data_IF_392767560561
#
_entry.id   IF_392767560561
#
_cell.length_a   1.000
_cell.length_b   1.000
_cell.length_c   1.000
_cell.angle_alpha   90.00
_cell.angle_beta   90.00
_cell.angle_gamma   90.00
#
_symmetry.space_group_name_H-M   'P 1'
#
loop_
_entity.id
_entity.type
_entity.pdbx_description
1 polymer ?
#
# COMPACT_ATOMS: atom_id res chain seq x y z
N UNK A 1 1.87 7.18 -25.89
CA UNK A 1 1.51 6.42 -24.56
C UNK A 1 3.09 6.00 -23.70
N UNK A 2 2.95 5.54 -22.65
CA UNK A 2 4.34 5.39 -21.92
C UNK A 2 4.64 4.10 -22.34
N UNK A 3 5.75 3.90 -22.27
CA UNK A 3 6.02 2.33 -22.61
C UNK A 3 6.43 1.76 -20.61
N UNK A 4 6.52 0.90 -20.47
CA UNK A 4 6.62 0.05 -19.41
C UNK A 4 7.67 0.58 -18.62
N UNK A 5 8.96 0.59 -19.22
CA UNK A 5 10.14 1.11 -18.43
C UNK A 5 9.88 2.40 -17.52
N UNK A 6 9.03 3.09 -18.97
CA UNK A 6 9.11 4.68 -18.64
C UNK A 6 8.17 5.04 -17.25
N UNK A 7 7.05 3.76 -17.20
CA UNK A 7 6.16 3.50 -16.19
C UNK A 7 6.96 3.81 -14.60
N UNK A 8 7.76 2.42 -14.97
CA UNK A 8 8.18 2.22 -13.68
C UNK A 8 9.31 3.06 -13.06
N UNK A 9 9.72 3.72 -13.80
CA UNK A 9 10.98 4.72 -13.70
C UNK A 9 10.12 5.69 -12.50
N UNK A 10 8.50 6.06 -13.47
CA UNK A 10 7.71 7.51 -12.79
C UNK A 10 7.58 6.56 -11.59
N UNK A 11 7.40 5.49 -11.36
CA UNK A 11 6.99 4.95 -9.95
C UNK A 11 8.10 5.14 -8.98
N UNK A 12 9.07 4.75 -9.71
CA UNK A 12 10.03 4.52 -8.41
C UNK A 12 10.84 6.24 -8.05
N UNK A 13 10.50 7.32 -9.06
CA UNK A 13 11.01 8.40 -8.88
C UNK A 13 9.84 9.35 -8.08
N UNK A 14 8.34 8.72 -8.29
CA UNK A 14 7.50 9.38 -8.00
C UNK A 14 7.56 9.60 -6.35
N UNK A 15 7.22 10.47 -5.59
CA UNK A 15 7.38 11.28 -4.29
C UNK A 15 5.48 10.84 -3.87
N UNK A 16 4.81 10.55 -4.18
CA UNK A 16 3.23 10.41 -4.15
C UNK A 16 2.82 9.73 -5.22
N UNK A 17 2.46 8.25 -5.18
CA UNK A 17 1.60 8.13 -5.73
C UNK A 17 -0.03 7.62 -5.56
N UNK A 18 -0.85 8.44 -6.42
CA UNK A 18 -2.21 8.28 -6.40
C UNK A 18 -3.29 7.24 -7.74
N UNK A 19 -3.71 6.37 -7.21
CA UNK A 19 -4.35 5.43 -8.03
C UNK A 19 -5.66 5.41 -7.50
N UNK A 20 -6.44 4.60 -8.38
CA UNK A 20 -8.06 3.96 -8.38
C UNK A 20 -7.78 2.87 -7.63
N UNK A 21 -8.89 2.52 -6.73
CA UNK A 21 -8.94 0.94 -6.48
C UNK A 21 -8.47 -0.20 -7.10
N UNK A 22 -7.64 -0.01 -8.38
CA UNK A 22 -7.75 -1.12 -8.73
C UNK A 22 -6.30 -2.38 -8.30
N UNK A 23 -6.55 -3.34 -7.91
CA UNK A 23 -5.64 -4.28 -7.46
C UNK A 23 -4.11 -4.02 -7.75
N UNK A 24 -3.72 -4.41 -9.05
CA UNK A 24 -2.71 -4.06 -9.20
C UNK A 24 -2.16 -2.62 -9.43
N UNK A 25 -2.51 -1.76 -9.49
CA UNK A 25 -2.06 -0.48 -9.77
C UNK A 25 -1.36 0.00 -8.28
N UNK A 26 -1.86 0.04 -6.99
CA UNK A 26 -1.26 0.42 -5.59
C UNK A 26 -0.64 -0.74 -5.58
N UNK A 27 -0.44 -2.26 -5.64
CA UNK A 27 0.62 -2.99 -5.39
C UNK A 27 1.53 -2.97 -6.25
N UNK A 28 2.26 -3.03 -6.98
CA UNK A 28 3.13 -2.37 -8.19
C UNK A 28 3.89 -1.28 -7.11
N UNK A 29 2.89 0.13 -6.54
CA UNK A 29 3.17 1.21 -6.06
C UNK A 29 3.90 0.35 -4.41
N UNK A 30 3.46 -0.18 -4.02
CA UNK A 30 3.74 -0.98 -2.64
C UNK A 30 5.29 -2.04 -3.05
N UNK A 31 5.46 -2.29 -4.19
CA UNK A 31 6.65 -3.27 -4.87
C UNK A 31 7.60 -2.41 -4.88
N UNK A 32 7.44 -0.60 -5.24
CA UNK A 32 8.60 0.32 -4.88
C UNK A 32 8.71 0.37 -3.84
N UNK A 33 8.16 0.29 -2.25
CA UNK A 33 8.21 0.96 -0.90
C UNK A 33 7.74 2.27 -0.89
N UNK A 34 6.37 2.59 -1.87
CA UNK A 34 5.54 3.37 -2.03
C UNK A 34 4.64 3.39 -0.83
N UNK A 35 3.79 4.45 -0.24
CA UNK A 35 2.62 4.25 0.64
C UNK A 35 1.40 4.98 -0.19
N UNK A 36 0.89 4.14 -1.55
CA UNK A 36 0.18 4.89 -2.00
C UNK A 36 -1.56 5.46 -1.76
N UNK A 37 -2.03 6.44 -1.96
CA UNK A 37 -3.11 7.02 -1.92
C UNK A 37 -4.08 6.48 -3.03
N UNK A 38 -5.30 6.03 -2.64
CA UNK A 38 -5.66 5.06 -2.96
C UNK A 38 -7.55 5.50 -3.32
N UNK A 39 -7.80 5.73 -4.61
CA UNK A 39 -9.53 6.52 -4.74
C UNK A 39 -9.97 5.45 -5.03
N UNK A 40 -10.66 4.43 -4.68
CA UNK A 40 -11.59 3.47 -5.25
C UNK A 40 -12.52 4.17 -6.05
N UNK A 41 -12.84 3.31 -7.00
CA UNK A 41 -14.20 4.16 -8.29
C UNK A 41 -15.58 3.02 -7.56
N UNK A 42 -16.65 4.19 -7.65
CA UNK A 42 -17.40 4.09 -6.57
C UNK A 42 -19.05 3.54 -7.64
N UNK A 43 -19.87 2.78 -7.19
CA UNK A 43 -21.07 2.09 -8.23
C UNK A 43 -22.21 3.15 -7.59
N UNK A 44 -21.82 4.20 -6.90
CA UNK A 44 -23.01 4.88 -6.70
C UNK A 44 -22.04 6.41 -7.65
N UNK A 45 -21.25 6.76 -8.10
CA UNK A 45 -21.15 7.71 -9.07
C UNK A 45 -20.65 6.59 -10.71
N UNK A 46 -21.36 5.30 -10.73
CA UNK A 46 -21.41 4.94 -12.26
C UNK A 46 -20.39 4.43 -12.80
N UNK A 47 -18.96 5.05 -12.46
CA UNK A 47 -17.69 4.48 -12.55
C UNK A 47 -16.86 3.22 -12.94
N UNK A 48 -17.91 2.30 -12.22
CA UNK A 48 -17.73 0.11 -12.04
C UNK A 48 -18.86 0.03 -11.73
N UNK A 49 -18.92 -0.97 -12.27
CA UNK A 49 -20.14 -2.04 -12.20
C UNK A 49 -20.61 -2.88 -10.58
N UNK A 50 -19.50 -2.42 -10.04
CA UNK A 50 -19.81 -2.79 -8.49
C UNK A 50 -18.94 -1.61 -7.29
N UNK A 51 -18.85 -2.48 -6.05
CA UNK A 51 -18.06 -2.35 -5.38
C UNK A 51 -16.54 -2.66 -5.04
N UNK A 52 -16.34 -3.64 -5.82
CA UNK A 52 -15.11 -4.63 -5.54
C UNK A 52 -13.83 -3.64 -4.88
N UNK A 53 -13.85 -2.57 -6.12
CA UNK A 53 -12.61 -1.86 -5.56
C UNK A 53 -12.26 -1.67 -4.35
N UNK A 54 -13.80 -1.03 -3.69
CA UNK A 54 -13.71 -0.34 -2.16
C UNK A 54 -13.47 -1.43 -1.59
N UNK A 55 -14.55 -2.55 -1.69
CA UNK A 55 -13.99 -4.01 -0.67
C UNK A 55 -12.64 -4.26 -0.45
N UNK A 56 -11.78 -4.15 -1.45
CA UNK A 56 -10.69 -4.66 -1.71
C UNK A 56 -9.53 -3.71 -1.22
N UNK A 57 -9.58 -1.87 -1.28
CA UNK A 57 -9.34 -1.29 -0.53
C UNK A 57 -9.35 -0.84 0.62
N UNK A 58 -10.63 -1.24 1.45
CA UNK A 58 -10.98 -1.90 2.59
C UNK A 58 -9.87 -2.52 3.21
N UNK A 59 -9.99 -4.07 2.85
CA UNK A 59 -9.14 -4.97 3.41
C UNK A 59 -8.08 -5.02 3.47
N UNK A 60 -7.39 -4.17 2.20
CA UNK A 60 -5.72 -3.87 2.29
C UNK A 60 -5.18 -2.95 2.98
N UNK A 61 -6.47 -1.89 3.58
CA UNK A 61 -6.01 -1.13 4.32
C UNK A 61 -6.13 -1.89 6.14
N UNK A 62 -6.99 -2.07 6.22
CA UNK A 62 -7.22 -2.58 7.69
C UNK A 62 -5.94 -4.02 7.59
N UNK A 63 -5.64 -4.85 7.16
CA UNK A 63 -4.30 -5.82 7.07
C UNK A 63 -3.04 -5.62 6.92
N UNK A 64 -2.64 -4.60 5.87
CA UNK A 64 -1.35 -3.95 5.79
C UNK A 64 -1.21 -2.80 6.34
N UNK A 65 -2.13 -1.63 6.66
CA UNK A 65 -1.74 -0.36 7.04
C UNK A 65 -0.58 0.07 6.04
N UNK A 66 -0.83 -0.30 4.71
CA UNK A 66 0.45 0.43 4.27
C UNK A 66 -0.23 1.44 2.63
N UNK A 67 -1.34 1.49 2.74
CA UNK A 67 -2.02 2.49 1.99
C UNK A 67 -3.07 3.70 2.71
N UNK A 68 -3.42 4.60 2.12
CA UNK A 68 -4.10 5.44 2.34
C UNK A 68 -5.32 5.62 1.57
N UNK A 69 -6.74 4.88 2.02
CA UNK A 69 -7.34 5.21 1.09
C UNK A 69 -8.60 6.42 1.11
N UNK A 70 -9.12 6.44 0.07
CA UNK A 70 -9.84 8.25 0.19
C UNK A 70 -11.03 7.62 -0.29
N UNK A 71 -11.89 7.10 0.57
CA UNK A 71 -13.59 7.45 0.01
C UNK A 71 -14.21 8.31 -0.39
N UNK A 72 -13.92 9.53 -0.03
CA UNK A 72 -14.84 10.86 -0.47
C UNK A 72 -13.71 11.56 -1.20
N UNK A 73 -14.04 11.77 -2.57
CA UNK A 73 -12.82 13.05 -2.91
C UNK A 73 -12.87 13.94 -2.57
N UNK A 74 -13.38 14.78 -1.66
CA UNK A 74 -13.51 15.96 -0.78
C UNK A 74 -12.27 15.84 -0.06
N UNK A 75 -12.02 14.68 0.04
CA UNK A 75 -10.98 14.16 1.26
C UNK A 75 -9.06 14.31 0.70
N UNK A 76 -9.51 14.30 -0.98
CA UNK A 76 -8.15 13.77 -1.17
C UNK A 76 -7.09 15.21 -1.08
N UNK A 77 -7.44 16.51 -1.66
CA UNK A 77 -6.89 17.66 -1.39
C UNK A 77 -6.14 17.43 0.17
N UNK A 78 -6.42 17.03 0.86
CA UNK A 78 -6.22 17.25 2.40
C UNK A 78 -5.29 15.88 2.61
N UNK A 79 -5.76 15.18 2.05
CA UNK A 79 -4.96 13.56 2.38
C UNK A 79 -3.62 13.91 1.72
N UNK A 80 -2.91 14.84 0.71
CA UNK A 80 -2.24 15.08 -0.46
C UNK A 80 -1.11 16.05 0.52
N UNK A 81 -1.99 16.82 1.37
CA UNK A 81 -1.37 18.15 2.04
C UNK A 81 -0.71 17.42 3.00
N UNK A 82 -1.57 16.64 4.16
CA UNK A 82 -1.08 15.61 5.05
C UNK A 82 -0.17 14.79 4.55
N UNK A 83 0.16 14.41 3.86
CA UNK A 83 0.41 12.72 3.34
C UNK A 83 2.35 12.30 3.90
N UNK A 84 3.22 13.64 4.50
CA UNK A 84 4.51 13.05 5.26
C UNK A 84 3.94 12.64 6.55
N UNK A 85 3.40 13.09 7.24
CA UNK A 85 2.58 13.06 8.71
C UNK A 85 1.77 11.55 8.46
N UNK A 86 1.14 10.87 7.52
CA UNK A 86 0.29 10.05 7.80
C UNK A 86 0.96 8.94 7.16
N UNK A 87 2.16 9.14 6.54
CA UNK A 87 3.43 8.13 6.26
C UNK A 87 4.16 8.11 7.52
N UNK A 88 4.86 9.20 8.59
CA UNK A 88 5.19 8.84 9.66
C UNK A 88 5.11 7.87 10.71
N UNK A 89 3.41 7.84 10.80
CA UNK A 89 2.78 7.79 11.40
C UNK A 89 1.99 6.17 11.23
N UNK A 90 2.31 5.79 10.24
CA UNK A 90 2.40 4.38 9.46
C UNK A 90 3.44 3.53 9.53
N UNK A 91 4.76 4.12 9.54
CA UNK A 91 6.13 3.54 9.53
C UNK A 91 6.45 2.78 10.93
N UNK A 92 5.62 3.68 11.89
CA UNK A 92 5.72 3.43 13.02
C UNK A 92 5.41 2.12 13.90
N UNK A 93 5.10 1.34 12.97
CA UNK A 93 4.45 -0.25 13.49
C UNK A 93 4.53 -1.29 13.01
N UNK A 94 5.77 -1.28 11.94
CA UNK A 94 6.18 -2.52 11.56
C UNK A 94 6.99 -3.58 12.35
N UNK A 95 5.97 -4.90 12.33
CA UNK A 95 6.79 -5.93 12.62
C UNK A 95 6.96 -6.60 11.12
N UNK A 96 8.97 -6.49 10.96
CA UNK A 96 9.24 -7.02 9.40
C UNK A 96 9.11 -8.99 9.29
N UNK A 97 8.25 -9.21 8.46
CA UNK A 97 8.06 -10.80 8.30
C UNK A 97 9.57 -11.54 8.18
N UNK A 98 10.49 -10.59 7.80
CA UNK A 98 12.02 -11.41 7.70
C UNK A 98 12.58 -11.26 9.19
N UNK A 99 12.37 -10.15 9.80
CA UNK A 99 12.85 -10.68 11.41
C UNK A 99 12.21 -11.41 11.86
N UNK A 100 11.09 -11.47 11.68
CA UNK A 100 10.03 -13.10 12.63
C UNK A 100 10.94 -14.03 11.89
N UNK A 101 10.69 -14.14 10.41
CA UNK A 101 11.22 -15.24 10.17
C UNK A 101 12.66 -15.69 10.64
N UNK A 102 13.67 -14.80 10.69
CA UNK A 102 14.79 -14.63 11.11
C UNK A 102 15.10 -15.44 12.26
N UNK A 103 14.17 -14.90 13.18
CA UNK A 103 13.82 -15.05 15.02
C UNK A 103 13.45 -16.74 15.23
N UNK A 104 12.71 -16.72 14.29
CA UNK A 104 12.14 -17.90 14.35
C UNK A 104 13.20 -19.10 13.67
N UNK A 105 14.26 -18.73 12.94
CA UNK A 105 14.68 -19.52 12.23
C UNK A 105 16.00 -19.72 13.35
N UNK A 106 16.36 -18.96 13.93
CA UNK A 106 17.44 -18.29 14.55
C UNK A 106 17.17 -19.73 16.12
N UNK A 107 16.09 -19.34 16.77
CA UNK A 107 15.63 -20.24 17.59
C UNK A 107 15.60 -22.20 17.26
N UNK A 108 15.46 -22.25 15.91
CA UNK A 108 14.93 -24.05 15.58
C UNK A 108 16.79 -24.18 15.19
N UNK A 109 17.56 -23.30 15.43
CA UNK A 109 19.48 -23.50 14.60
C UNK A 109 19.90 -23.72 16.14
N UNK A 110 19.36 -22.70 17.18
CA UNK A 110 20.10 -23.25 18.86
C UNK A 110 19.61 -24.12 19.18
N UNK A 111 17.99 -24.97 18.93
CA UNK A 111 17.86 -26.28 19.75
C UNK A 111 18.59 -27.22 18.58
N UNK A 112 18.74 -27.24 17.46
CA UNK A 112 19.63 -28.21 16.59
C UNK A 112 21.08 -28.27 17.35
N UNK A 113 21.86 -27.32 17.53
CA UNK A 113 23.03 -26.82 18.17
C UNK A 113 23.54 -27.18 19.70
N UNK A 114 22.06 -27.01 20.72
CA UNK A 114 22.25 -27.35 21.93
C UNK A 114 22.02 -29.07 22.42
N UNK A 115 21.78 -29.84 20.83
CA UNK A 115 21.58 -31.29 21.05
C UNK A 115 22.93 -32.23 21.09
#
# INVERSE_FOLDING_TARGET
MMSFDEMQQTFKDARIVITHGGPSSFVEALQYGKVPIVVPRQLKFNEHVNNHQVDFTKLIAERMNNIIPVYDIANLGRTIADYDTIVKKKNSGESSNNLKFNADLDKIVDEMMEG
#
